data_IF_954721429317
#
_entry.id   IF_954721429317
#
_cell.length_a   1.000
_cell.length_b   1.000
_cell.length_c   1.000
_cell.angle_alpha   90.00
_cell.angle_beta   90.00
_cell.angle_gamma   90.00
#
_symmetry.space_group_name_H-M   'P 1'
#
loop_
_entity.id
_entity.type
_entity.pdbx_description
1 polymer ?
#
# COMPACT_ATOMS: atom_id res chain seq x y z
N UNK A 1 -33.65 -61.47 -49.44
CA UNK A 1 -33.68 -59.73 -49.90
C UNK A 1 -34.33 -58.97 -49.43
N UNK A 2 -34.14 -58.12 -48.11
CA UNK A 2 -34.87 -57.07 -47.89
C UNK A 2 -33.80 -55.83 -48.47
N UNK A 3 -35.02 -54.97 -48.64
CA UNK A 3 -34.29 -53.77 -50.02
C UNK A 3 -33.33 -52.90 -48.69
N UNK A 4 -31.76 -53.29 -48.74
CA UNK A 4 -30.94 -52.39 -48.36
C UNK A 4 -31.15 -50.71 -48.58
N UNK A 5 -32.30 -50.23 -48.43
CA UNK A 5 -32.63 -48.96 -48.62
C UNK A 5 -33.19 -47.67 -47.24
N UNK A 6 -34.01 -49.07 -46.42
CA UNK A 6 -34.77 -48.14 -45.04
C UNK A 6 -33.68 -48.47 -43.88
N UNK A 7 -32.49 -48.79 -44.00
CA UNK A 7 -31.57 -48.89 -43.07
C UNK A 7 -30.71 -47.36 -43.32
N UNK A 8 -30.89 -46.44 -44.04
CA UNK A 8 -29.46 -45.74 -44.02
C UNK A 8 -30.28 -44.53 -43.73
N UNK A 9 -31.56 -44.25 -43.49
CA UNK A 9 -32.26 -42.85 -43.11
C UNK A 9 -31.91 -42.71 -41.62
N UNK A 10 -31.76 -43.94 -40.64
CA UNK A 10 -31.63 -44.08 -38.98
C UNK A 10 -30.32 -43.87 -39.17
N UNK A 11 -29.22 -44.43 -39.98
CA UNK A 11 -28.20 -44.28 -39.57
C UNK A 11 -27.56 -42.44 -40.08
N UNK A 12 -28.00 -42.48 -41.00
CA UNK A 12 -27.94 -40.88 -41.47
C UNK A 12 -28.40 -39.74 -40.24
N UNK A 13 -29.59 -40.05 -39.73
CA UNK A 13 -30.32 -39.50 -38.37
C UNK A 13 -29.18 -39.39 -37.23
N UNK A 14 -29.17 -40.42 -36.87
CA UNK A 14 -27.83 -40.92 -35.89
C UNK A 14 -26.44 -40.07 -36.08
N UNK A 15 -25.58 -40.11 -37.21
CA UNK A 15 -24.28 -39.05 -37.82
C UNK A 15 -25.23 -38.21 -37.42
N UNK A 16 -26.06 -37.50 -38.04
CA UNK A 16 -26.61 -35.95 -37.67
C UNK A 16 -26.43 -35.44 -36.33
N UNK A 17 -26.95 -36.61 -35.55
CA UNK A 17 -27.13 -36.24 -34.07
C UNK A 17 -26.12 -35.85 -33.37
N UNK A 18 -25.24 -37.05 -33.96
CA UNK A 18 -23.56 -37.47 -33.40
C UNK A 18 -22.76 -36.13 -34.06
N UNK A 19 -22.81 -35.28 -34.76
CA UNK A 19 -22.77 -34.04 -35.06
C UNK A 19 -22.67 -32.98 -34.66
N UNK A 20 -24.04 -32.99 -33.97
CA UNK A 20 -25.12 -31.90 -33.05
C UNK A 20 -24.48 -31.87 -31.90
N UNK A 21 -23.94 -33.21 -31.56
CA UNK A 21 -23.20 -33.30 -30.57
C UNK A 21 -21.41 -33.05 -30.13
N UNK A 22 -21.03 -32.95 -31.54
CA UNK A 22 -19.84 -32.16 -31.58
C UNK A 22 -19.59 -30.81 -32.21
N UNK A 23 -20.96 -29.62 -32.20
CA UNK A 23 -20.83 -28.53 -32.10
C UNK A 23 -20.29 -28.21 -30.65
N UNK A 24 -19.07 -27.88 -30.68
CA UNK A 24 -18.34 -27.55 -29.54
C UNK A 24 -18.97 -26.56 -28.09
N UNK A 25 -19.18 -26.55 -27.30
CA UNK A 25 -19.40 -26.40 -26.07
C UNK A 25 -17.95 -25.04 -26.32
N UNK A 26 -18.13 -23.86 -27.05
CA UNK A 26 -17.62 -22.66 -27.29
C UNK A 26 -17.59 -22.37 -26.27
N UNK A 27 -17.01 -22.58 -25.05
CA UNK A 27 -17.42 -22.42 -23.56
C UNK A 27 -17.15 -20.63 -23.62
N UNK A 28 -18.08 -19.89 -23.29
CA UNK A 28 -17.90 -18.09 -23.16
C UNK A 28 -16.63 -17.69 -22.87
N UNK A 29 -15.76 -17.10 -23.31
CA UNK A 29 -14.95 -16.87 -22.85
C UNK A 29 -15.09 -15.72 -22.06
N UNK A 30 -15.26 -16.03 -20.78
CA UNK A 30 -15.85 -14.88 -20.06
C UNK A 30 -14.57 -14.00 -19.78
N UNK A 31 -14.61 -12.50 -20.76
CA UNK A 31 -13.68 -11.65 -20.89
C UNK A 31 -13.29 -11.34 -19.27
N UNK A 32 -12.23 -11.33 -18.75
CA UNK A 32 -12.02 -11.20 -17.08
C UNK A 32 -11.59 -9.70 -17.16
N UNK A 33 -12.16 -8.79 -16.25
CA UNK A 33 -11.45 -7.08 -15.99
C UNK A 33 -10.47 -7.70 -15.11
N UNK A 34 -9.13 -7.41 -15.14
CA UNK A 34 -8.56 -7.40 -14.25
C UNK A 34 -7.56 -6.03 -13.93
N UNK A 35 -7.55 -5.83 -12.87
CA UNK A 35 -6.43 -4.59 -11.82
C UNK A 35 -6.11 -5.00 -11.01
N UNK A 36 -5.69 -3.84 -10.42
CA UNK A 36 -5.12 -3.68 -9.03
C UNK A 36 -5.13 -2.67 -8.58
N UNK A 37 -5.64 -2.25 -6.91
CA UNK A 37 -6.09 -1.51 -6.18
C UNK A 37 -4.87 -0.66 -5.75
N UNK A 38 -4.55 0.81 -5.75
CA UNK A 38 -3.22 1.00 -4.55
C UNK A 38 -4.13 2.32 -4.17
N UNK A 39 -3.10 2.47 -2.67
CA UNK A 39 -3.66 3.66 -2.50
C UNK A 39 -3.07 4.95 -3.11
N UNK A 40 -3.92 6.35 -3.30
CA UNK A 40 -3.59 7.25 -3.88
C UNK A 40 -2.49 7.70 -3.68
N UNK A 41 -2.22 8.28 -2.28
CA UNK A 41 -0.95 8.72 -1.67
C UNK A 41 -0.09 7.76 -1.58
N UNK A 42 -0.03 6.84 -1.18
CA UNK A 42 1.21 5.89 -0.51
C UNK A 42 1.81 4.67 -1.74
N UNK A 43 0.86 4.79 -2.97
CA UNK A 43 1.23 3.73 -4.04
C UNK A 43 1.22 2.41 -3.61
N UNK A 44 0.81 2.04 -2.24
CA UNK A 44 0.93 0.74 -1.79
C UNK A 44 -0.28 0.57 -2.15
N UNK A 45 -0.22 -0.95 -2.71
CA UNK A 45 -1.26 -2.16 -2.88
C UNK A 45 -2.36 -2.08 -1.66
N UNK A 46 -3.79 -1.94 -2.39
CA UNK A 46 -5.09 -2.29 -0.93
C UNK A 46 -5.42 -4.14 -1.50
N UNK A 47 -4.99 -4.62 -0.19
CA UNK A 47 -5.15 -6.19 -0.02
C UNK A 47 -6.81 -6.11 0.17
N UNK A 48 -7.51 -7.05 0.28
CA UNK A 48 -8.47 -7.55 0.36
C UNK A 48 -10.05 -5.92 0.11
N UNK A 49 -9.58 -5.40 -0.85
CA UNK A 49 -10.43 -4.54 -1.12
C UNK A 49 -12.05 -5.15 -1.87
N UNK A 50 -13.01 -4.56 -1.47
CA UNK A 50 -14.34 -4.82 -1.82
C UNK A 50 -14.42 -4.56 -2.98
N UNK A 51 -14.64 -5.33 -4.10
CA UNK A 51 -14.77 -4.95 -5.54
C UNK A 51 -16.27 -5.69 -6.26
N UNK A 52 -17.21 -4.77 -6.36
CA UNK A 52 -18.63 -5.43 -7.22
C UNK A 52 -19.35 -4.15 -8.10
N UNK A 53 -19.91 -5.45 -9.13
CA UNK A 53 -20.68 -4.75 -10.05
C UNK A 53 -21.95 -3.92 -9.50
N UNK A 54 -22.56 -3.02 -9.95
CA UNK A 54 -23.37 -2.05 -9.10
C UNK A 54 -24.38 -2.73 -9.92
N UNK A 55 -24.48 -2.86 -11.06
CA UNK A 55 -26.01 -3.29 -11.75
C UNK A 55 -26.09 -5.28 -11.66
N UNK A 56 -25.09 -5.76 -12.02
CA UNK A 56 -24.59 -7.44 -11.93
C UNK A 56 -24.55 -7.84 -10.34
N UNK A 57 -23.97 -6.85 -9.60
CA UNK A 57 -24.08 -7.16 -8.00
C UNK A 57 -23.24 -8.39 -8.01
N UNK A 58 -22.40 -9.04 -8.62
CA UNK A 58 -21.71 -10.11 -7.88
C UNK A 58 -20.26 -9.14 -7.70
N UNK A 59 -19.55 -9.80 -6.80
CA UNK A 59 -18.18 -9.01 -6.58
C UNK A 59 -16.99 -9.88 -5.77
N UNK A 60 -16.20 -9.54 -6.04
CA UNK A 60 -15.01 -10.15 -5.41
C UNK A 60 -14.31 -9.39 -4.66
N UNK A 61 -13.17 -9.54 -3.98
CA UNK A 61 -11.71 -9.07 -2.89
C UNK A 61 -10.41 -9.52 -3.74
N UNK A 62 -9.66 -8.16 -3.68
CA UNK A 62 -8.61 -8.31 -4.26
C UNK A 62 -7.73 -9.13 -3.42
N UNK A 63 -6.79 -9.58 -3.58
CA UNK A 63 -5.86 -10.76 -2.94
C UNK A 63 -5.03 -9.85 -2.13
N UNK A 64 -3.87 -10.50 -1.63
CA UNK A 64 -2.66 -9.96 -0.93
C UNK A 64 -1.85 -8.83 -1.57
N UNK A 65 -1.92 -8.56 -2.88
CA UNK A 65 -0.98 -8.01 -3.86
C UNK A 65 -1.83 -6.86 -3.73
N UNK A 66 -3.32 -6.51 -3.85
CA UNK A 66 -4.24 -5.47 -4.18
C UNK A 66 -4.72 -6.17 -5.44
N UNK A 67 -4.58 -7.09 -6.04
CA UNK A 67 -5.16 -7.59 -7.54
C UNK A 67 -6.06 -8.14 -7.90
N UNK A 68 -6.72 -8.19 -8.95
CA UNK A 68 -8.13 -8.68 -8.56
C UNK A 68 -8.12 -9.31 -10.39
N UNK A 69 -9.26 -10.79 -10.09
CA UNK A 69 -9.76 -10.58 -11.59
C UNK A 69 -11.17 -11.30 -11.38
N UNK A 70 -11.99 -9.88 -11.98
CA UNK A 70 -13.55 -10.01 -12.26
C UNK A 70 -13.97 -10.52 -13.25
N UNK A 71 -15.09 -11.43 -13.15
CA UNK A 71 -15.55 -11.77 -14.54
C UNK A 71 -16.54 -10.59 -15.28
N UNK A 72 -16.54 -10.28 -16.43
CA UNK A 72 -17.05 -9.24 -17.11
C UNK A 72 -19.04 -9.06 -16.77
N UNK A 73 -19.36 -8.06 -16.47
CA UNK A 73 -20.87 -8.30 -16.96
C UNK A 73 -21.58 -8.26 -17.47
N UNK A 74 -23.15 -8.68 -17.91
CA UNK A 74 -23.75 -8.94 -18.41
C UNK A 74 -24.14 -7.77 -19.02
N UNK A 75 -24.00 -6.41 -18.83
CA UNK A 75 -24.78 -5.36 -19.12
C UNK A 75 -23.52 -4.96 -20.03
N UNK A 76 -23.96 -3.45 -21.39
CA UNK A 76 -22.99 -2.80 -22.04
C UNK A 76 -22.50 -1.74 -21.45
N UNK A 77 -22.44 -1.55 -20.14
CA UNK A 77 -22.31 -0.55 -19.78
C UNK A 77 -22.81 -1.13 -17.88
N UNK A 78 -21.75 -0.61 -16.97
CA UNK A 78 -21.58 -1.09 -15.62
C UNK A 78 -20.81 0.07 -14.70
N UNK A 79 -20.99 -0.48 -13.36
CA UNK A 79 -20.11 0.35 -12.67
C UNK A 79 -19.23 -0.26 -11.71
N UNK A 80 -17.82 -0.44 -11.76
CA UNK A 80 -17.60 -0.97 -10.23
C UNK A 80 -17.45 -0.32 -9.30
N UNK A 81 -18.00 -0.67 -7.90
CA UNK A 81 -17.92 -0.04 -6.75
C UNK A 81 -17.02 -0.48 -5.80
N UNK A 82 -16.04 -0.03 -5.75
CA UNK A 82 -14.82 -0.44 -4.49
C UNK A 82 -14.98 0.53 -3.55
N UNK A 83 -14.62 -0.69 -2.60
CA UNK A 83 -14.72 -0.09 -1.12
C UNK A 83 -13.66 -0.80 0.24
N UNK A 84 -13.37 -0.13 0.14
CA UNK A 84 -12.46 -0.75 1.59
C UNK A 84 -12.32 0.33 2.85
N UNK A 85 -12.03 -0.28 4.07
CA UNK A 85 -12.47 0.25 5.66
C UNK A 85 -11.46 1.69 5.35
N UNK A 86 -11.65 2.73 5.71
CA UNK A 86 -11.03 3.64 6.23
C UNK A 86 -10.80 4.20 4.38
N UNK A 87 -11.17 4.50 3.58
CA UNK A 87 -11.04 4.49 2.04
C UNK A 87 -12.71 5.31 1.88
N UNK A 88 -12.65 6.04 0.75
CA UNK A 88 -13.56 6.71 -0.20
C UNK A 88 -14.44 5.66 -0.94
N UNK A 89 -15.58 5.43 -0.74
CA UNK A 89 -16.13 4.14 -1.84
C UNK A 89 -15.74 4.93 -3.29
N UNK A 90 -15.31 4.57 -3.98
CA UNK A 90 -14.71 4.43 -5.50
C UNK A 90 -16.01 4.23 -6.74
N UNK A 91 -16.66 4.61 -7.07
CA UNK A 91 -17.64 4.39 -8.70
C UNK A 91 -16.97 5.00 -9.92
N UNK A 92 -16.35 3.30 -10.22
CA UNK A 92 -15.39 3.30 -11.68
C UNK A 92 -16.50 3.07 -12.80
N UNK A 93 -16.91 3.96 -13.81
CA UNK A 93 -17.73 3.30 -14.76
C UNK A 93 -16.96 3.22 -15.31
N UNK A 94 -17.26 2.07 -15.62
CA UNK A 94 -16.59 0.83 -16.65
C UNK A 94 -17.29 0.31 -17.94
N UNK A 95 -16.53 0.86 -19.15
CA UNK A 95 -16.83 0.96 -20.61
C UNK A 95 -16.26 -0.41 -21.25
N UNK A 96 -16.72 -1.65 -21.50
CA UNK A 96 -16.15 -2.38 -22.03
C UNK A 96 -15.29 -2.26 -23.67
N UNK A 97 -15.35 -1.41 -24.00
CA UNK A 97 -14.72 -0.96 -24.98
C UNK A 97 -13.50 -0.20 -24.92
N UNK A 98 -13.78 0.52 -24.15
CA UNK A 98 -12.18 1.74 -23.78
C UNK A 98 -11.64 0.93 -22.41
N UNK A 99 -12.14 -0.07 -21.26
CA UNK A 99 -11.61 -0.68 -20.78
C UNK A 99 -10.93 -1.91 -21.05
N UNK A 100 -10.59 -2.13 -21.87
CA UNK A 100 -9.95 -3.74 -22.65
C UNK A 100 -8.49 -4.21 -21.85
N UNK A 101 -8.05 -3.06 -21.60
CA UNK A 101 -6.85 -3.92 -20.75
C UNK A 101 -6.62 -3.69 -19.14
N UNK A 102 -5.36 -3.67 -18.47
CA UNK A 102 -5.34 -4.21 -16.79
C UNK A 102 -5.84 -2.67 -16.35
N UNK A 103 -6.83 -2.81 -15.05
CA UNK A 103 -7.07 -1.87 -14.19
C UNK A 103 -6.04 -1.27 -13.19
N UNK A 104 -5.66 -0.13 -13.13
CA UNK A 104 -4.52 0.71 -12.06
C UNK A 104 -5.81 1.40 -11.15
N UNK A 105 -6.70 1.07 -10.30
CA UNK A 105 -7.49 1.97 -9.94
C UNK A 105 -6.97 2.42 -8.44
N UNK A 106 -6.71 3.94 -7.85
CA UNK A 106 -6.49 4.73 -7.12
C UNK A 106 -7.43 4.90 -6.10
N UNK A 107 -7.46 4.66 -4.72
CA UNK A 107 -8.53 4.74 -3.69
C UNK A 107 -7.71 6.09 -3.04
N UNK A 108 -8.40 7.21 -2.73
CA UNK A 108 -8.53 8.41 -1.73
C UNK A 108 -8.77 7.52 -0.09
N UNK A 109 -7.81 8.43 0.83
CA UNK A 109 -8.60 7.87 1.89
C UNK A 109 -9.09 9.03 2.16
N UNK A 110 -10.41 8.58 3.24
CA UNK A 110 -11.97 9.14 3.91
C UNK A 110 -11.27 10.10 5.05
N UNK A 111 -11.59 11.00 4.80
CA UNK A 111 -11.57 11.90 6.02
C UNK A 111 -12.37 11.54 7.14
N UNK A 112 -11.94 11.45 7.92
CA UNK A 112 -12.98 10.97 9.41
C UNK A 112 -13.85 11.82 9.80
N UNK A 113 -15.00 11.73 9.13
CA UNK A 113 -15.77 12.80 9.34
C UNK A 113 -16.67 12.13 10.20
N UNK A 114 -17.34 12.04 11.64
CA UNK A 114 -17.70 11.24 12.26
C UNK A 114 -18.40 10.13 12.61
N UNK A 115 -17.51 9.49 13.42
CA UNK A 115 -17.57 7.56 14.16
C UNK A 115 -18.96 7.20 14.00
N UNK A 116 -19.13 6.34 13.23
CA UNK A 116 -19.90 5.03 13.46
C UNK A 116 -19.58 4.15 14.42
N UNK A 117 -20.00 4.35 15.67
CA UNK A 117 -20.11 3.98 17.01
C UNK A 117 -20.66 1.99 16.42
N UNK A 118 -20.29 1.29 15.98
CA UNK A 118 -20.85 0.01 16.04
C UNK A 118 -21.11 -0.57 17.58
N UNK A 119 -22.14 -0.68 18.35
CA UNK A 119 -21.78 -0.65 19.72
C UNK A 119 -22.02 -2.06 19.83
N UNK A 120 -20.76 -2.90 19.46
CA UNK A 120 -20.55 -4.27 20.13
C UNK A 120 -20.33 -4.39 21.97
N UNK A 121 -20.88 -5.19 21.65
CA UNK A 121 -21.09 -5.79 23.40
C UNK A 121 -18.99 -6.21 23.96
N UNK A 122 -18.86 -6.55 22.70
CA UNK A 122 -17.17 -6.94 22.62
C UNK A 122 -16.35 -6.03 21.54
N UNK A 123 -15.23 -5.57 22.16
CA UNK A 123 -14.34 -4.80 21.54
C UNK A 123 -13.39 -5.99 20.95
N UNK A 124 -13.19 -6.54 19.70
CA UNK A 124 -12.41 -7.17 19.69
C UNK A 124 -11.02 -7.01 18.44
N UNK A 125 -11.33 -6.00 18.55
CA UNK A 125 -9.88 -4.90 18.51
C UNK A 125 -8.80 -4.24 19.31
N UNK A 126 -10.00 -4.39 20.58
CA UNK A 126 -8.92 -3.89 21.70
C UNK A 126 -8.45 -5.13 21.75
N UNK A 127 -9.02 -5.97 22.16
CA UNK A 127 -8.50 -7.59 22.64
C UNK A 127 -7.36 -7.72 21.66
N UNK A 128 -7.64 -8.05 20.66
CA UNK A 128 -6.27 -8.19 19.59
C UNK A 128 -4.84 -7.38 20.30
N UNK A 129 -5.32 -6.22 20.16
CA UNK A 129 -4.46 -5.02 20.39
C UNK A 129 -3.75 -5.37 21.87
N UNK A 130 -4.57 -5.85 23.20
CA UNK A 130 -3.89 -6.32 24.46
C UNK A 130 -3.21 -7.35 24.37
N UNK A 131 -3.18 -8.30 23.48
CA UNK A 131 -2.25 -9.14 22.63
C UNK A 131 -1.04 -9.07 22.57
N UNK A 132 -1.07 -8.32 21.26
CA UNK A 132 0.33 -7.38 20.90
C UNK A 132 1.14 -6.89 21.80
N UNK A 133 0.51 -6.22 22.78
CA UNK A 133 1.26 -5.50 23.80
C UNK A 133 2.02 -6.55 24.59
N UNK A 134 1.34 -7.76 25.12
CA UNK A 134 1.41 -8.71 25.92
C UNK A 134 2.42 -9.51 25.49
N UNK A 135 2.96 -9.88 23.84
CA UNK A 135 4.07 -10.21 23.82
C UNK A 135 5.08 -9.07 22.97
N UNK A 136 4.74 -7.72 23.20
CA UNK A 136 5.40 -6.83 22.41
C UNK A 136 7.29 -6.91 22.73
N UNK A 137 7.53 -7.58 23.63
CA UNK A 137 8.75 -7.21 24.02
C UNK A 137 9.32 -8.67 23.05
N UNK A 138 8.73 -9.54 23.22
CA UNK A 138 9.26 -10.89 22.17
C UNK A 138 8.93 -10.67 20.45
N UNK A 139 7.98 -9.78 20.44
CA UNK A 139 7.79 -9.82 19.05
C UNK A 139 8.65 -8.30 18.52
N UNK A 140 9.62 -7.67 19.39
CA UNK A 140 10.44 -6.49 19.07
C UNK A 140 11.22 -7.03 18.21
N UNK A 141 11.51 -6.64 16.68
CA UNK A 141 12.83 -7.23 15.93
C UNK A 141 13.86 -6.36 15.75
N UNK A 142 13.73 -4.96 16.91
CA UNK A 142 14.68 -3.97 17.39
C UNK A 142 15.73 -5.09 18.57
N UNK A 143 15.31 -6.15 19.22
CA UNK A 143 15.77 -6.89 20.44
C UNK A 143 17.14 -7.52 20.29
N UNK A 144 17.44 -8.00 19.36
CA UNK A 144 18.90 -7.97 18.74
C UNK A 144 20.08 -7.26 18.65
N UNK A 145 20.84 -7.59 20.10
CA UNK A 145 22.32 -7.52 20.16
C UNK A 145 22.63 -7.11 19.11
N UNK A 146 22.99 -7.80 18.18
CA UNK A 146 23.60 -7.73 17.24
C UNK A 146 23.01 -8.53 15.59
N UNK A 147 22.99 -7.81 14.66
CA UNK A 147 22.34 -8.88 13.26
C UNK A 147 23.04 -7.75 12.28
N UNK A 148 23.25 -8.91 11.16
CA UNK A 148 24.22 -8.32 9.43
C UNK A 148 22.56 -8.29 9.01
N UNK A 149 22.79 -7.76 7.64
CA UNK A 149 21.77 -7.70 6.85
C UNK A 149 22.67 -7.27 4.84
N UNK A 150 21.71 -7.18 4.22
CA UNK A 150 21.99 -6.53 2.67
C UNK A 150 20.70 -5.84 2.81
N UNK A 151 21.45 -4.42 3.07
CA UNK A 151 20.46 -2.99 2.78
C UNK A 151 20.28 -2.63 1.36
N UNK A 152 18.91 -2.23 1.04
CA UNK A 152 19.17 -1.96 -0.23
C UNK A 152 17.90 -0.43 0.50
N UNK A 153 18.24 0.78 -0.10
CA UNK A 153 17.65 2.10 0.17
C UNK A 153 17.66 3.00 -1.28
N UNK A 154 16.30 3.16 -0.81
CA UNK A 154 15.72 3.90 -2.12
C UNK A 154 15.18 5.40 -1.53
N UNK A 155 15.55 6.34 -2.29
CA UNK A 155 15.21 7.76 -1.87
C UNK A 155 14.48 8.20 -2.83
N UNK A 156 13.44 9.17 -2.53
CA UNK A 156 13.05 9.48 -4.04
C UNK A 156 12.49 11.84 -3.16
N UNK A 157 12.55 12.25 -4.77
CA UNK A 157 12.27 13.43 -4.42
C UNK A 157 11.50 13.94 -5.48
N UNK A 158 10.04 14.08 -5.42
CA UNK A 158 9.25 14.18 -6.35
C UNK A 158 8.59 15.33 -6.24
N UNK A 159 8.54 16.79 -7.23
CA UNK A 159 7.89 17.95 -7.26
C UNK A 159 6.84 17.64 -7.70
N UNK A 160 5.42 18.11 -6.79
CA UNK A 160 3.86 18.17 -7.47
C UNK A 160 3.47 19.37 -7.88
N UNK A 161 2.11 19.01 -8.67
CA UNK A 161 1.87 20.59 -8.90
C UNK A 161 2.76 21.11 -10.01
N UNK A 162 3.59 21.10 -10.59
CA UNK A 162 4.13 21.62 -11.38
C UNK A 162 3.44 22.31 -13.15
N UNK A 163 3.64 23.15 -13.49
CA UNK A 163 3.03 24.11 -14.18
C UNK A 163 4.09 24.70 -15.08
N UNK A 164 3.89 25.15 -16.80
CA UNK A 164 4.89 25.75 -17.27
C UNK A 164 5.24 27.07 -16.58
N UNK A 165 4.40 27.84 -16.17
CA UNK A 165 4.43 29.03 -15.63
C UNK A 165 5.65 29.14 -14.43
N UNK A 166 5.77 27.55 -13.86
CA UNK A 166 6.38 27.69 -12.22
C UNK A 166 8.21 27.27 -12.78
N UNK A 167 7.93 26.69 -14.26
CA UNK A 167 9.73 26.51 -14.45
C UNK A 167 10.17 27.28 -15.15
N UNK A 168 9.84 28.64 -15.29
CA UNK A 168 10.34 29.58 -16.42
C UNK A 168 10.65 30.69 -14.68
N UNK A 169 9.79 30.54 -13.55
CA UNK A 169 10.45 31.65 -12.73
C UNK A 169 10.83 31.49 -11.53
N UNK A 170 11.23 29.94 -11.78
CA UNK A 170 11.86 29.31 -10.11
C UNK A 170 13.32 28.92 -10.92
N UNK A 171 14.42 29.62 -10.49
CA UNK A 171 15.76 29.21 -10.86
C UNK A 171 16.35 27.52 -9.99
N UNK A 172 15.91 26.98 -9.19
CA UNK A 172 15.88 25.40 -8.71
C UNK A 172 15.35 24.74 -10.07
N UNK A 173 14.20 24.75 -10.67
CA UNK A 173 13.38 24.25 -11.91
C UNK A 173 14.30 24.34 -13.07
N UNK A 174 14.86 25.11 -13.23
CA UNK A 174 15.90 25.74 -14.80
C UNK A 174 16.07 24.67 -15.77
N UNK A 175 17.12 23.76 -14.60
CA UNK A 175 17.36 22.47 -15.36
C UNK A 175 16.41 21.17 -16.00
N UNK A 176 15.40 21.14 -15.44
CA UNK A 176 14.51 20.47 -15.71
C UNK A 176 13.07 20.72 -17.02
N UNK A 177 13.54 22.02 -17.44
CA UNK A 177 12.65 22.61 -18.62
C UNK A 177 12.35 21.92 -19.88
N UNK A 178 13.63 20.94 -19.92
CA UNK A 178 13.66 19.69 -21.37
C UNK A 178 12.27 18.99 -21.21
N UNK A 179 11.78 18.67 -19.36
CA UNK A 179 10.94 17.94 -19.21
C UNK A 179 9.52 18.24 -19.52
N UNK A 180 9.32 19.73 -20.14
CA UNK A 180 8.04 20.30 -20.41
C UNK A 180 7.54 20.37 -21.80
N UNK A 181 8.48 19.21 -22.41
CA UNK A 181 8.13 19.07 -23.99
C UNK A 181 7.55 17.99 -23.89
N UNK A 182 7.02 17.72 -23.03
CA UNK A 182 6.70 15.59 -23.26
C UNK A 182 5.59 16.23 -21.55
N UNK A 183 4.59 16.95 -21.12
CA UNK A 183 3.88 16.92 -20.25
C UNK A 183 2.57 16.79 -21.02
N UNK A 184 2.25 17.52 -21.76
CA UNK A 184 1.27 17.31 -22.84
C UNK A 184 0.63 15.78 -22.47
N UNK A 185 1.43 14.66 -22.62
CA UNK A 185 0.82 13.83 -23.06
C UNK A 185 0.54 12.75 -22.59
N UNK A 186 0.37 12.71 -21.00
CA UNK A 186 0.24 12.03 -19.87
C UNK A 186 -1.21 12.12 -19.17
N UNK A 187 -2.11 11.47 -19.72
CA UNK A 187 -3.58 11.36 -19.60
C UNK A 187 -3.93 11.40 -17.92
N UNK A 188 -4.73 12.88 -17.39
CA UNK A 188 -5.44 13.18 -16.46
C UNK A 188 -5.06 12.83 -14.78
N UNK A 189 -3.58 12.23 -14.58
CA UNK A 189 -2.95 12.16 -13.81
C UNK A 189 -1.68 13.77 -13.36
N UNK A 190 -1.75 13.83 -12.21
CA UNK A 190 -1.04 15.21 -12.07
C UNK A 190 0.45 15.04 -12.19
N UNK A 191 0.96 15.47 -12.76
CA UNK A 191 1.87 15.55 -13.25
C UNK A 191 3.22 15.86 -12.38
N UNK A 192 3.79 14.41 -11.54
CA UNK A 192 4.99 14.63 -10.71
C UNK A 192 6.40 14.46 -11.49
N UNK A 193 7.45 15.38 -10.92
CA UNK A 193 8.34 15.56 -11.83
C UNK A 193 9.35 14.77 -10.70
N UNK A 194 10.13 13.55 -10.67
CA UNK A 194 10.99 13.31 -10.36
C UNK A 194 12.45 14.37 -10.12
N UNK A 195 12.86 15.16 -9.07
CA UNK A 195 13.66 16.27 -9.23
C UNK A 195 15.22 15.42 -8.38
N UNK A 196 15.15 13.65 -7.42
CA UNK A 196 16.22 13.40 -7.36
C UNK A 196 15.74 12.05 -6.41
N UNK A 197 16.62 11.18 -7.24
CA UNK A 197 16.46 9.58 -7.35
C UNK A 197 17.68 8.97 -6.69
N UNK A 198 17.92 8.13 -5.74
CA UNK A 198 19.17 7.85 -4.98
C UNK A 198 18.66 6.13 -4.60
N UNK A 199 19.76 5.23 -5.14
CA UNK A 199 19.70 3.75 -4.68
C UNK A 199 20.63 3.47 -4.39
N UNK A 200 20.87 2.94 -3.58
CA UNK A 200 22.09 2.02 -2.65
C UNK A 200 21.95 0.84 -2.01
N UNK A 201 22.70 -0.21 -2.68
CA UNK A 201 22.48 -1.53 -1.96
C UNK A 201 24.36 -1.81 -0.72
N UNK A 202 23.86 -2.37 -0.09
CA UNK A 202 24.78 -2.13 0.93
C UNK A 202 25.23 -3.18 2.00
N UNK A 203 26.16 -4.21 2.70
CA UNK A 203 26.07 -4.71 3.70
C UNK A 203 25.94 -3.93 4.98
N UNK A 204 24.92 -3.98 5.49
CA UNK A 204 24.82 -3.62 6.85
C UNK A 204 25.12 -4.39 8.06
N UNK A 205 26.24 -3.84 9.15
CA UNK A 205 26.48 -4.55 10.48
C UNK A 205 26.01 -3.48 11.65
N UNK A 206 25.17 -4.15 12.27
CA UNK A 206 24.85 -3.84 13.58
C UNK A 206 25.12 -4.39 14.83
N UNK A 207 25.74 -3.91 15.89
CA UNK A 207 26.29 -4.23 17.78
C UNK A 207 25.76 -3.01 18.16
N UNK A 208 24.89 -3.51 19.59
CA UNK A 208 24.32 -2.70 20.65
C UNK A 208 25.50 -2.57 21.33
N UNK A 209 26.47 -3.35 22.02
CA UNK A 209 27.62 -3.27 23.18
C UNK A 209 28.70 -3.54 22.60
N UNK A 210 29.81 -2.80 21.88
CA UNK A 210 29.38 -1.66 22.21
C UNK A 210 28.82 -0.75 20.98
N UNK A 211 28.12 -0.12 20.78
CA UNK A 211 26.60 1.00 19.95
C UNK A 211 28.19 0.86 18.56
N UNK A 212 28.00 0.21 17.40
CA UNK A 212 28.59 -0.12 16.43
C UNK A 212 27.89 0.05 15.27
N UNK A 213 27.59 0.79 14.27
CA UNK A 213 27.27 0.76 13.14
C UNK A 213 28.27 0.38 11.98
N UNK A 214 28.01 -0.81 10.79
CA UNK A 214 29.18 -0.35 10.07
C UNK A 214 28.31 -0.82 8.53
N UNK A 215 28.73 -0.22 7.41
CA UNK A 215 28.19 -0.13 5.99
C UNK A 215 29.06 -0.07 5.39
N UNK A 216 28.51 -1.51 4.54
CA UNK A 216 29.66 -1.50 3.48
C UNK A 216 29.23 -1.50 2.21
N UNK A 217 29.01 -0.07 1.45
CA UNK A 217 28.15 -0.03 0.01
C UNK A 217 28.79 -0.68 -1.17
N UNK A 218 27.92 -1.59 -1.67
CA UNK A 218 28.38 -2.58 -2.89
C UNK A 218 28.08 -1.30 -4.42
N UNK A 219 27.08 -0.75 -4.09
CA UNK A 219 26.77 -0.24 -5.10
C UNK A 219 25.67 1.46 -5.02
N UNK A 220 25.59 2.51 -5.57
CA UNK A 220 24.85 3.91 -5.14
C UNK A 220 24.96 3.85 -6.73
N UNK A 221 23.65 4.26 -6.57
CA UNK A 221 23.20 5.10 -8.25
C UNK A 221 22.47 6.20 -7.83
N UNK A 222 22.34 7.67 -8.73
CA UNK A 222 22.18 8.83 -8.14
C UNK A 222 21.95 9.49 -9.44
N UNK A 223 20.34 10.03 -10.16
CA UNK A 223 20.11 10.67 -10.88
C UNK A 223 19.26 11.64 -9.99
N UNK A 224 19.52 13.10 -10.90
CA UNK A 224 18.65 14.16 -10.64
C UNK A 224 19.19 15.35 -10.05
N UNK A 225 18.79 16.38 -9.64
CA UNK A 225 20.16 17.29 -9.09
C UNK A 225 20.29 17.38 -8.06
N UNK A 226 22.19 17.59 -7.81
CA UNK A 226 22.20 18.20 -6.63
C UNK A 226 22.10 19.46 -6.35
N UNK A 227 21.39 19.52 -5.39
CA UNK A 227 21.32 20.90 -4.65
C UNK A 227 20.93 20.52 -3.62
N UNK A 228 22.28 21.64 -2.44
CA UNK A 228 22.01 21.38 -0.89
C UNK A 228 20.48 21.29 -0.26
N UNK A 229 19.76 22.36 -0.56
CA UNK A 229 18.22 22.48 0.04
C UNK A 229 17.32 21.39 -0.28
N UNK A 230 17.82 20.63 -1.63
CA UNK A 230 17.14 19.13 -1.67
C UNK A 230 17.92 18.03 -0.85
N UNK A 231 18.96 17.86 -0.73
CA UNK A 231 19.61 16.90 0.51
C UNK A 231 19.27 17.51 1.83
N UNK A 232 18.98 18.43 2.34
CA UNK A 232 18.19 18.75 3.40
C UNK A 232 17.18 18.18 3.79
N UNK A 233 16.09 18.39 2.98
CA UNK A 233 14.76 18.28 2.99
C UNK A 233 14.52 16.35 3.42
N UNK A 234 15.89 15.94 2.23
CA UNK A 234 15.91 14.22 2.49
C UNK A 234 16.70 13.58 3.72
N UNK A 235 17.19 14.56 4.34
CA UNK A 235 17.65 14.31 5.76
C UNK A 235 17.12 14.45 6.79
N UNK A 236 15.70 14.86 6.71
CA UNK A 236 14.86 14.77 7.51
C UNK A 236 14.01 13.75 7.50
N UNK A 237 13.54 12.95 6.62
CA UNK A 237 12.87 11.75 5.92
C UNK A 237 14.10 10.49 6.11
N UNK A 238 15.13 10.35 6.62
CA UNK A 238 16.45 9.92 6.48
C UNK A 238 16.25 9.23 7.68
N UNK A 239 15.33 9.59 8.77
CA UNK A 239 14.79 9.00 10.34
C UNK A 239 14.78 7.73 10.53
N UNK A 240 15.44 7.01 11.20
CA UNK A 240 14.77 5.57 11.49
C UNK A 240 13.66 5.62 12.28
N UNK A 241 12.44 4.67 11.73
CA UNK A 241 11.26 4.72 13.05
C UNK A 241 11.17 3.35 13.45
N UNK A 242 11.02 3.28 14.69
CA UNK A 242 10.63 1.76 15.24
C UNK A 242 9.31 2.08 16.12
N UNK A 243 8.65 1.31 15.46
CA UNK A 243 6.69 1.56 15.76
C UNK A 243 6.80 0.95 17.51
N UNK A 244 7.67 0.03 17.92
CA UNK A 244 7.70 -0.74 19.02
C UNK A 244 8.19 0.07 19.85
N UNK A 245 8.31 0.82 19.49
CA UNK A 245 8.53 1.90 20.67
C UNK A 245 7.49 2.64 21.10
N UNK A 246 7.46 3.38 22.42
CA UNK A 246 6.26 3.75 23.15
C UNK A 246 5.95 5.17 22.38
N UNK A 247 7.16 5.90 22.28
CA UNK A 247 6.72 7.31 21.36
C UNK A 247 8.06 6.68 20.34
N UNK A 248 7.37 7.95 19.41
CA UNK A 248 8.57 7.97 18.18
C UNK A 248 8.68 9.40 17.98
N UNK A 249 9.67 9.83 17.76
CA UNK A 249 10.30 11.37 17.39
C UNK A 249 9.73 11.14 15.93
N UNK A 250 9.31 11.93 15.19
CA UNK A 250 9.20 12.44 13.76
C UNK A 250 9.43 13.71 13.41
N UNK A 251 10.46 14.25 12.56
CA UNK A 251 10.24 15.46 12.24
C UNK A 251 10.74 16.33 13.29
N UNK A 252 11.25 16.23 14.45
CA UNK A 252 11.48 17.15 15.68
C UNK A 252 10.29 16.97 17.13
N UNK A 253 9.09 16.29 16.67
CA UNK A 253 7.84 16.29 17.23
C UNK A 253 7.72 14.47 17.94
N UNK A 254 7.32 14.43 18.99
CA UNK A 254 6.90 12.93 19.52
C UNK A 254 5.31 12.85 19.62
N UNK A 255 5.39 11.60 18.97
CA UNK A 255 4.33 10.92 18.44
C UNK A 255 3.66 9.28 19.53
N UNK A 256 2.70 9.39 19.90
CA UNK A 256 1.94 8.44 20.70
C UNK A 256 2.03 7.13 19.92
N UNK A 257 2.90 6.06 19.93
CA UNK A 257 2.41 5.03 19.02
C UNK A 257 1.65 3.69 19.24
N UNK A 258 0.46 3.52 18.27
CA UNK A 258 -0.73 2.50 18.78
C UNK A 258 0.14 1.53 19.64
N UNK A 259 1.18 1.16 19.41
CA UNK A 259 1.75 0.02 20.44
C UNK A 259 2.21 0.38 21.49
N UNK A 260 2.16 1.68 22.53
CA UNK A 260 2.52 2.11 23.42
C UNK A 260 1.62 1.23 24.70
N UNK A 261 2.26 0.96 25.73
CA UNK A 261 1.01 0.45 26.77
C UNK A 261 0.06 0.68 26.93
N UNK A 262 0.04 2.23 27.10
CA UNK A 262 -1.51 2.98 27.27
C UNK A 262 -1.79 3.47 26.18
N UNK A 263 -1.75 3.04 24.97
CA UNK A 263 -2.69 3.53 23.77
C UNK A 263 -3.96 3.26 23.54
N UNK A 264 -4.49 2.13 24.57
CA UNK A 264 -5.81 2.51 24.37
C UNK A 264 -7.08 3.63 25.21
N UNK A 265 -5.74 4.52 25.93
CA UNK A 265 -6.22 6.03 26.60
C UNK A 265 -6.20 6.82 25.24
N UNK A 266 -5.86 7.02 23.93
CA UNK A 266 -5.34 7.42 23.13
C UNK A 266 -5.77 7.35 21.56
N UNK A 267 -6.08 5.84 21.10
CA UNK A 267 -6.48 5.30 20.29
C UNK A 267 -8.00 4.44 20.25
N UNK A 268 -9.06 4.69 19.29
CA UNK A 268 -9.80 3.45 19.04
C UNK A 268 -9.15 2.18 18.14
N UNK A 269 -9.80 1.17 18.75
CA UNK A 269 -9.07 -0.17 18.15
C UNK A 269 -10.35 -0.87 17.53
N UNK A 270 -10.21 -1.06 16.13
CA UNK A 270 -11.19 -1.79 15.81
C UNK A 270 -10.75 -3.07 15.12
N UNK A 271 -11.20 -4.15 15.46
CA UNK A 271 -11.17 -5.23 14.27
C UNK A 271 -11.79 -5.22 12.76
N UNK A 272 -11.52 -5.49 11.95
CA UNK A 272 -11.76 -5.24 10.49
C UNK A 272 -11.98 -6.71 10.24
N UNK A 273 -11.22 -7.81 9.84
CA UNK A 273 -11.52 -9.13 9.24
C UNK A 273 -10.45 -9.64 9.78
N UNK A 274 -10.34 -11.41 8.93
CA UNK A 274 -9.57 -12.53 9.31
C UNK A 274 -9.23 -12.90 7.85
N UNK A 275 -7.66 -12.71 7.76
CA UNK A 275 -7.52 -13.51 6.29
C UNK A 275 -6.15 -14.40 6.54
N UNK A 276 -6.33 -15.24 5.55
CA UNK A 276 -5.14 -16.13 5.24
C UNK A 276 -4.19 -16.06 4.57
N UNK A 277 -3.02 -15.38 5.00
CA UNK A 277 -1.86 -15.25 3.48
C UNK A 277 -0.81 -15.98 3.86
N UNK A 278 -0.25 -16.47 2.91
CA UNK A 278 0.27 -18.02 2.82
C UNK A 278 0.08 -18.99 3.75
N UNK A 279 -0.90 -19.52 3.80
CA UNK A 279 -1.07 -20.48 4.61
C UNK A 279 -1.46 -19.96 6.10
N UNK A 280 -0.58 -18.66 6.27
CA UNK A 280 -1.08 -18.83 7.97
C UNK A 280 -2.03 -17.72 8.11
N UNK A 281 -2.87 -17.74 9.55
CA UNK A 281 -3.85 -16.80 9.65
C UNK A 281 -3.70 -15.31 10.24
N UNK A 282 -4.18 -14.20 10.00
CA UNK A 282 -3.34 -12.69 9.87
C UNK A 282 -5.36 -12.09 10.49
N UNK A 283 -5.00 -10.99 11.18
CA UNK A 283 -5.90 -10.46 12.38
C UNK A 283 -5.88 -9.27 11.80
N UNK A 284 -7.18 -8.44 10.87
CA UNK A 284 -6.82 -6.69 10.29
C UNK A 284 -7.03 -6.54 11.31
N UNK A 285 -6.23 -5.13 11.96
CA UNK A 285 -6.80 -4.45 13.28
C UNK A 285 -6.77 -2.73 12.81
N UNK A 286 -7.61 -2.20 12.81
CA UNK A 286 -7.49 -0.94 12.76
C UNK A 286 -7.60 0.31 14.00
N UNK A 287 -6.35 1.22 13.87
CA UNK A 287 -6.44 2.25 14.61
C UNK A 287 -6.86 3.68 14.77
N UNK A 288 -7.41 4.32 15.38
CA UNK A 288 -7.85 5.95 15.08
C UNK A 288 -7.65 6.30 16.42
N UNK A 289 -6.88 7.96 16.03
CA UNK A 289 -7.53 8.62 17.51
C UNK A 289 -8.47 9.44 18.11
N UNK A 290 -8.39 9.23 19.46
CA UNK A 290 -9.73 9.46 20.05
C UNK A 290 -10.19 10.70 20.09
N UNK A 291 -8.67 11.64 19.55
CA UNK A 291 -8.64 13.55 19.69
C UNK A 291 -8.09 13.65 18.75
N UNK A 292 -8.72 14.58 18.26
CA UNK A 292 -7.72 15.34 17.49
C UNK A 292 -7.17 16.44 17.79
N UNK A 293 -6.29 16.39 17.13
CA UNK A 293 -4.86 17.58 17.36
C UNK A 293 -3.85 17.09 18.48
N UNK A 294 -4.39 15.51 19.39
CA UNK A 294 -3.15 14.82 19.90
C UNK A 294 -2.01 14.60 19.02
N UNK A 295 -0.74 14.19 18.96
CA UNK A 295 -0.04 13.66 18.23
C UNK A 295 0.42 12.37 18.18
N UNK A 296 -0.91 11.91 17.72
CA UNK A 296 -1.32 10.08 17.18
C UNK A 296 -1.12 9.77 16.10
N UNK A 297 -1.67 8.34 15.33
CA UNK A 297 -1.56 8.08 14.32
C UNK A 297 -3.13 7.64 13.34
N UNK A 298 -3.24 7.66 12.58
CA UNK A 298 -4.43 6.61 12.20
C UNK A 298 -4.10 5.52 10.84
N UNK A 299 -4.43 4.65 11.20
CA UNK A 299 -4.34 3.53 10.29
C UNK A 299 -4.64 2.06 10.59
N UNK A 300 -3.66 0.87 10.47
CA UNK A 300 -3.98 -0.61 10.10
C UNK A 300 -2.73 -1.05 10.52
N UNK A 301 -2.63 -2.34 11.09
CA UNK A 301 -1.53 -3.16 10.81
C UNK A 301 -2.19 -4.86 11.16
N UNK A 302 -1.41 -5.91 10.54
CA UNK A 302 -1.94 -7.15 10.20
C UNK A 302 -1.38 -7.64 10.99
N UNK A 303 -1.73 -8.79 11.85
CA UNK A 303 -1.22 -9.23 13.01
C UNK A 303 -1.37 -11.12 13.18
N UNK A 304 -0.32 -11.69 13.34
CA UNK A 304 -0.07 -12.93 13.53
C UNK A 304 -0.80 -13.65 14.10
N UNK A 305 -2.14 -14.47 13.82
CA UNK A 305 -2.70 -15.29 14.82
C UNK A 305 -2.44 -15.75 16.06
N UNK A 306 -1.41 -16.83 15.57
CA UNK A 306 -0.86 -17.15 17.37
C UNK A 306 0.51 -16.42 17.58
N UNK A 307 1.33 -15.54 16.92
CA UNK A 307 2.36 -15.28 17.73
C UNK A 307 2.10 -13.67 18.75
N UNK A 308 0.80 -13.04 17.58
CA UNK A 308 0.78 -11.74 17.67
C UNK A 308 1.60 -10.72 17.45
N UNK A 309 2.50 -11.32 16.56
CA UNK A 309 3.48 -10.12 16.11
C UNK A 309 2.77 -9.36 15.10
N UNK A 310 3.12 -8.26 14.77
CA UNK A 310 2.56 -7.63 13.68
C UNK A 310 3.65 -7.70 11.85
N UNK A 311 2.67 -7.89 10.85
CA UNK A 311 3.18 -8.32 10.11
C UNK A 311 3.84 -7.13 8.86
N UNK A 312 2.82 -6.11 9.09
CA UNK A 312 2.61 -4.61 8.62
C UNK A 312 2.05 -3.84 9.19
N UNK A 313 2.70 -3.05 9.81
CA UNK A 313 1.76 -1.65 9.91
C UNK A 313 1.91 -0.37 9.33
N UNK A 314 0.83 0.18 8.93
CA UNK A 314 0.62 1.55 8.22
C UNK A 314 0.39 2.41 9.10
N UNK A 315 1.18 3.04 9.54
CA UNK A 315 1.15 4.65 10.19
C UNK A 315 0.45 5.97 9.28
N UNK A 316 -0.51 6.65 9.71
CA UNK A 316 -0.88 7.64 8.85
C UNK A 316 -0.52 8.91 9.87
N UNK A 317 -0.25 9.87 9.51
CA UNK A 317 -0.44 11.13 10.19
C UNK A 317 -1.97 11.62 10.07
N UNK A 318 -2.24 12.47 11.22
CA UNK A 318 -3.27 13.33 11.37
C UNK A 318 -2.83 14.50 10.66
N UNK A 319 -3.64 14.87 9.53
CA UNK A 319 -3.42 16.24 9.21
C UNK A 319 -3.69 17.46 9.90
N UNK A 320 -4.62 17.11 11.34
CA UNK A 320 -4.22 18.28 12.32
C UNK A 320 -3.13 18.50 13.10
N UNK A 321 -2.01 17.09 12.80
CA UNK A 321 -0.55 17.58 13.18
C UNK A 321 0.23 18.71 12.90
N UNK A 322 0.52 19.61 14.03
CA UNK A 322 0.96 20.86 13.22
C UNK A 322 2.65 20.38 13.80
N UNK A 323 3.15 19.92 12.31
CA UNK A 323 4.54 19.49 11.43
C UNK A 323 4.79 20.49 10.90
N UNK A 324 5.65 22.08 11.04
CA UNK A 324 6.66 22.76 9.75
C UNK A 324 6.33 21.93 8.86
N UNK A 325 5.53 22.28 7.44
CA UNK A 325 5.86 22.09 6.30
C UNK A 325 5.66 20.77 5.91
N UNK A 326 5.10 19.77 6.68
CA UNK A 326 4.42 18.05 6.72
C UNK A 326 2.32 18.40 6.57
N UNK A 327 2.38 18.08 5.02
CA UNK A 327 0.63 18.38 4.87
C UNK A 327 0.74 16.92 5.15
N UNK A 328 1.02 15.89 4.67
CA UNK A 328 0.88 14.91 5.13
C UNK A 328 1.96 13.39 5.06
N UNK A 329 2.02 12.50 5.68
CA UNK A 329 3.01 11.42 5.78
C UNK A 329 2.53 10.04 6.11
N UNK A 330 3.19 9.62 5.58
CA UNK A 330 2.49 7.88 6.09
C UNK A 330 4.20 7.27 6.09
N UNK A 331 3.71 6.25 6.87
CA UNK A 331 4.84 5.28 7.53
C UNK A 331 4.13 3.90 7.67
N UNK A 332 5.07 2.95 6.34
CA UNK A 332 4.69 1.58 6.49
C UNK A 332 6.22 0.76 6.91
N UNK A 333 5.85 -0.11 8.13
CA UNK A 333 6.90 -1.10 8.54
C UNK A 333 6.37 -2.58 7.91
N UNK A 334 7.36 -3.56 7.64
CA UNK A 334 7.03 -4.60 7.46
C UNK A 334 8.01 -5.85 7.97
N UNK A 335 7.48 -7.02 8.64
CA UNK A 335 8.40 -7.46 8.64
C UNK A 335 7.99 -9.19 8.31
N UNK A 336 9.14 -9.81 8.29
CA UNK A 336 9.17 -11.61 8.03
C UNK A 336 9.51 -12.41 9.44
N UNK A 337 8.65 -13.45 9.25
CA UNK A 337 9.15 -14.31 10.29
C UNK A 337 9.99 -15.01 9.95
N UNK A 338 11.32 -15.57 10.38
CA UNK A 338 12.43 -16.27 9.60
C UNK A 338 12.19 -18.06 10.21
N UNK A 339 12.83 -18.77 9.31
CA UNK A 339 12.30 -20.03 10.03
C UNK A 339 12.74 -20.40 11.28
N UNK A 340 13.52 -19.65 12.10
CA UNK A 340 13.51 -20.04 13.44
C UNK A 340 12.23 -19.12 14.47
N UNK A 341 11.08 -19.26 13.79
CA UNK A 341 10.10 -18.22 13.93
C UNK A 341 10.10 -17.19 15.08
N UNK A 342 11.34 -16.29 14.80
CA UNK A 342 11.55 -14.99 15.12
C UNK A 342 11.33 -13.96 13.90
N UNK A 343 10.61 -12.70 14.20
CA UNK A 343 10.27 -11.39 13.48
C UNK A 343 11.69 -11.00 13.28
N UNK A 344 12.03 -10.28 12.25
CA UNK A 344 12.83 -9.11 11.47
C UNK A 344 12.18 -8.43 10.91
N UNK A 345 12.70 -7.74 10.64
CA UNK A 345 12.22 -5.96 10.24
C UNK A 345 12.81 -6.47 8.28
N UNK A 346 11.39 -6.48 7.42
CA UNK A 346 11.58 -6.89 6.22
C UNK A 346 11.69 -5.53 4.98
N UNK A 347 10.75 -4.75 5.70
CA UNK A 347 10.82 -3.62 4.59
C UNK A 347 10.09 -2.15 5.57
N UNK A 348 10.84 -1.02 5.54
CA UNK A 348 10.36 0.23 6.26
C UNK A 348 10.20 1.37 4.61
N UNK A 349 8.85 1.96 4.92
CA UNK A 349 8.75 3.03 3.80
C UNK A 349 8.25 4.18 4.32
N UNK A 350 8.59 5.07 4.02
CA UNK A 350 8.02 6.82 4.53
C UNK A 350 7.93 7.42 3.29
N UNK A 351 6.74 8.36 3.67
CA UNK A 351 6.10 9.02 2.45
C UNK A 351 5.93 10.80 3.04
N UNK A 352 6.35 11.30 2.43
CA UNK A 352 5.85 12.66 3.51
C UNK A 352 5.58 13.78 1.94
N UNK A 353 4.47 14.41 2.38
CA UNK A 353 4.00 15.57 1.29
C UNK A 353 4.16 17.16 1.95
N UNK A 354 5.32 17.58 1.08
CA UNK A 354 5.72 18.93 2.29
C UNK A 354 5.52 19.95 1.22
N UNK A 355 5.18 21.01 2.39
CA UNK A 355 5.18 22.33 2.12
C UNK A 355 5.84 23.52 2.13
N UNK A 356 7.18 23.74 1.90
CA UNK A 356 7.86 24.33 2.52
C UNK A 356 7.66 26.00 2.10
N UNK A 357 6.98 25.92 1.00
CA UNK A 357 6.88 27.61 0.72
C UNK A 357 5.39 27.79 1.11
N UNK A 358 5.27 29.30 1.73
CA UNK A 358 4.27 29.71 2.12
C UNK A 358 3.09 30.06 1.49
N UNK A 359 2.74 29.29 0.61
CA UNK A 359 1.83 30.38 -0.90
C UNK A 359 1.34 29.20 -1.82
N UNK A 360 1.28 28.06 -1.06
CA UNK A 360 1.03 26.25 -1.77
C UNK A 360 1.24 26.45 -3.78
N UNK A 361 2.13 27.17 -4.18
CA UNK A 361 2.87 26.80 -5.51
C UNK A 361 3.24 25.55 -5.59
N UNK A 362 4.36 25.28 -4.88
CA UNK A 362 4.56 23.42 -5.08
C UNK A 362 4.67 22.63 -3.51
N UNK A 363 4.66 21.64 -3.71
CA UNK A 363 4.23 20.90 -2.68
C UNK A 363 5.78 19.29 -3.39
N UNK A 364 6.32 19.14 -2.43
CA UNK A 364 7.20 18.29 -2.54
C UNK A 364 6.83 16.81 -1.86
N UNK A 365 6.89 16.01 -3.01
CA UNK A 365 6.71 13.97 -2.03
C UNK A 365 8.03 14.09 -2.29
N UNK A 366 8.47 13.47 -0.64
CA UNK A 366 10.20 12.36 -0.49
C UNK A 366 8.80 11.26 0.45
N UNK A 367 9.72 10.14 -0.38
CA UNK A 367 9.82 8.86 -0.33
C UNK A 367 11.35 8.51 0.04
N UNK A 368 11.35 7.42 0.83
CA UNK A 368 12.12 6.85 1.24
C UNK A 368 12.04 5.46 1.59
N UNK A 369 12.23 3.85 1.05
CA UNK A 369 12.11 2.53 1.15
C UNK A 369 13.53 1.99 1.30
N UNK A 370 13.42 1.39 2.28
CA UNK A 370 14.59 0.82 2.87
C UNK A 370 14.36 -1.03 2.51
N UNK A 371 14.55 -1.82 2.61
CA UNK A 371 14.14 -3.33 1.97
C UNK A 371 15.13 -4.16 2.22
N UNK A 372 15.36 -4.88 3.73
CA UNK A 372 16.48 -5.75 4.12
C UNK A 372 15.89 -7.48 3.41
N UNK A 373 17.28 -7.45 3.55
CA UNK A 373 17.43 -9.50 2.98
C UNK A 373 18.66 -9.81 3.49
N UNK A 374 18.42 -11.56 3.32
CA UNK A 374 19.75 -11.88 3.99
C UNK A 374 19.64 -11.51 5.33
N UNK A 375 18.99 -11.89 6.42
CA UNK A 375 19.09 -11.13 7.79
C UNK A 375 19.67 -12.10 8.41
N UNK A 376 21.12 -11.97 9.49
CA UNK A 376 21.36 -12.61 10.02
C UNK A 376 21.90 -12.15 11.53
N UNK A 377 21.43 -12.90 12.39
CA UNK A 377 21.16 -12.53 13.71
C UNK A 377 22.60 -12.81 14.41
#
# INVERSE_FOLDING_TARGET
MLPLNTLRWPLIALYMLLALSYIEVAGQKSVLVKGKIINEFTKEPIPFSSIQWKKSRFGISTDSVGAFQLKNTQFESDTLIISYVGFEPLYYPFDSRKDTGFLLIQLSKQLVTGGVEVKSKFNKGLRWWKNIIAHKAENNPYKYSQYACELYNKVELDLNNVNRNSFENIRILKPFAFLLDNIDSITEQRPFLPVYMTETLSDYYYSNDPTKIREEVKAVQMNGIKNETVIQFIGGVNQKVNMYQDFMKIFGKEFISPINLAADNYYNFKGADTQIIKGEKYFHLLFTPKRDGENTFSGDCWIHSTSWAIQKITLNLSPTADINFVNRMSIIQEFERMPNEQWIFAKDKMIVDLSPFKKDKFTFIARKTATYRNVRL
#
